data_IF_465996969939
#
_entry.id   IF_465996969939
#
_cell.length_a   1.000
_cell.length_b   1.000
_cell.length_c   1.000
_cell.angle_alpha   90.00
_cell.angle_beta   90.00
_cell.angle_gamma   90.00
#
_symmetry.space_group_name_H-M   'P 1'
#
loop_
_entity.id
_entity.type
_entity.pdbx_description
1 polymer ?
#
# COMPACT_ATOMS: atom_id res chain seq x y z
N UNK A 1 4.45 -6.40 -5.91
CA UNK A 1 3.72 -5.55 -5.47
C UNK A 1 2.66 -6.31 -4.30
N UNK A 2 2.48 -7.74 -4.31
CA UNK A 2 1.47 -8.00 -3.65
C UNK A 2 2.61 -8.67 -1.84
N UNK A 3 4.23 -8.54 -1.97
CA UNK A 3 4.70 -8.33 -1.03
C UNK A 3 4.78 -7.17 -0.33
N UNK A 4 5.01 -5.90 -0.84
CA UNK A 4 4.61 -5.13 -0.47
C UNK A 4 3.30 -4.16 0.27
N UNK A 5 2.12 -4.57 -0.09
CA UNK A 5 0.43 -4.57 0.05
C UNK A 5 0.86 -5.40 1.93
N UNK A 6 0.71 -6.65 1.41
CA UNK A 6 1.35 -7.88 2.74
C UNK A 6 2.27 -7.02 3.46
N UNK A 7 3.65 -6.96 3.50
CA UNK A 7 4.41 -6.48 4.27
C UNK A 7 3.78 -5.03 5.30
N UNK A 8 3.45 -4.31 4.38
CA UNK A 8 2.52 -2.93 5.30
C UNK A 8 1.09 -3.85 6.11
N UNK A 9 0.32 -4.47 5.46
CA UNK A 9 -0.68 -5.18 6.29
C UNK A 9 -0.20 -5.77 7.43
N UNK A 10 1.12 -6.75 7.13
CA UNK A 10 1.15 -7.68 8.82
C UNK A 10 2.05 -6.87 8.93
N UNK A 11 2.77 -5.87 8.88
CA UNK A 11 3.73 -4.70 10.06
C UNK A 11 2.35 -4.28 11.19
N UNK A 12 2.88 -4.67 11.99
CA UNK A 12 1.88 -3.53 13.70
C UNK A 12 1.82 -2.20 13.39
N UNK A 13 1.08 -1.71 13.43
CA UNK A 13 0.00 -0.30 13.06
C UNK A 13 0.23 0.74 13.77
N UNK A 14 0.97 0.87 14.82
CA UNK A 14 1.45 2.40 15.57
C UNK A 14 3.05 1.83 15.43
N UNK A 15 3.63 0.81 14.66
CA UNK A 15 5.35 0.74 14.67
C UNK A 15 5.47 1.40 13.21
N UNK A 16 7.20 1.64 13.26
CA UNK A 16 7.44 2.18 12.11
C UNK A 16 6.72 2.83 11.11
N UNK A 17 6.52 3.90 11.63
CA UNK A 17 5.34 5.08 10.81
C UNK A 17 5.75 5.22 9.21
N UNK A 18 7.14 5.67 9.33
CA UNK A 18 7.81 5.73 8.22
C UNK A 18 8.14 5.05 7.09
N UNK A 19 8.26 3.42 7.88
CA UNK A 19 8.33 2.63 6.62
C UNK A 19 6.87 2.20 6.05
N UNK A 20 6.08 2.46 6.95
CA UNK A 20 4.34 2.10 6.83
C UNK A 20 3.86 3.25 5.75
N UNK A 21 3.90 3.93 5.47
CA UNK A 21 4.02 5.18 4.89
C UNK A 21 4.49 5.21 3.51
N UNK A 22 5.83 4.72 3.53
CA UNK A 22 6.92 4.67 1.94
C UNK A 22 5.76 3.35 1.31
N UNK A 23 5.56 2.24 2.23
CA UNK A 23 5.01 1.17 1.70
C UNK A 23 3.42 1.64 1.47
N UNK A 24 3.10 2.18 2.01
CA UNK A 24 1.58 2.09 1.63
C UNK A 24 1.85 3.59 0.70
N UNK A 25 2.28 4.00 0.43
CA UNK A 25 2.46 5.57 -0.50
C UNK A 25 2.73 4.44 -1.91
N UNK A 26 3.92 3.76 -1.87
CA UNK A 26 4.10 3.22 -3.19
C UNK A 26 3.01 2.22 -3.44
N UNK A 27 2.87 1.39 -2.73
CA UNK A 27 1.59 0.88 -3.25
C UNK A 27 0.59 1.55 -4.08
N UNK A 28 0.20 2.69 -3.70
CA UNK A 28 -0.74 3.88 -3.99
C UNK A 28 -0.21 4.21 -5.78
N UNK A 29 0.85 4.98 -5.27
CA UNK A 29 1.52 5.09 -6.77
C UNK A 29 1.21 3.80 -7.69
N UNK A 30 1.66 2.73 -7.03
CA UNK A 30 1.86 1.77 -8.35
C UNK A 30 0.53 1.25 -8.98
N UNK A 31 -0.34 1.39 -8.37
CA UNK A 31 -2.12 0.90 -8.52
C UNK A 31 -2.23 2.38 -9.52
N UNK A 32 -1.97 3.57 -8.97
CA UNK A 32 -2.22 4.38 -10.00
C UNK A 32 -1.49 4.79 -11.63
N UNK A 33 0.53 4.26 -11.32
CA UNK A 33 0.86 4.13 -12.78
C UNK A 33 0.51 2.96 -13.40
N UNK A 34 -0.08 2.11 -12.85
CA UNK A 34 -1.01 0.72 -13.74
C UNK A 34 -2.05 1.65 -14.60
N UNK A 35 -2.73 2.19 -14.07
CA UNK A 35 -4.13 2.85 -14.78
C UNK A 35 -3.55 4.22 -15.68
N UNK A 36 -2.66 4.89 -15.15
CA UNK A 36 -1.78 5.66 -15.98
C UNK A 36 -1.58 5.30 -17.50
N UNK A 37 -0.86 4.26 -17.17
CA UNK A 37 -0.07 3.38 -18.41
C UNK A 37 -1.07 2.91 -19.36
N UNK A 38 -2.02 2.85 -18.65
CA UNK A 38 -3.20 2.15 -19.87
C UNK A 38 -3.64 3.56 -20.57
N UNK A 39 -4.07 4.40 -19.36
CA UNK A 39 -4.78 5.96 -20.28
C UNK A 39 -3.60 6.10 -21.36
N UNK A 40 -2.63 6.35 -21.12
CA UNK A 40 -1.53 7.20 -21.50
C UNK A 40 -1.17 6.37 -22.84
N UNK A 41 -1.02 5.40 -22.95
CA UNK A 41 -0.88 4.18 -24.27
C UNK A 41 -1.96 4.50 -25.52
N UNK A 42 -3.44 4.47 -24.98
CA UNK A 42 -4.51 4.83 -25.65
C UNK A 42 -4.49 6.57 -26.40
N UNK A 43 -3.55 7.40 -25.83
CA UNK A 43 -3.37 8.36 -26.06
C UNK A 43 -2.34 8.48 -26.80
N UNK A 44 -1.33 7.92 -26.85
CA UNK A 44 -0.02 7.51 -27.73
C UNK A 44 -0.65 7.40 -28.99
N UNK A 45 -1.43 5.72 -29.03
CA UNK A 45 -2.16 5.28 -30.04
C UNK A 45 -2.61 6.06 -31.04
N UNK A 46 -4.08 6.66 -29.84
CA UNK A 46 -4.71 7.47 -30.62
C UNK A 46 -4.20 8.59 -31.94
N UNK A 47 -3.03 9.25 -31.10
CA UNK A 47 -2.05 10.53 -31.23
C UNK A 47 -2.70 11.58 -30.85
N UNK A 48 -4.27 11.64 -30.06
CA UNK A 48 -5.16 12.48 -29.55
C UNK A 48 -4.67 13.08 -28.15
N UNK A 49 -4.27 14.41 -28.08
CA UNK A 49 -3.95 14.76 -26.97
C UNK A 49 -2.58 14.59 -25.79
N UNK A 50 -1.83 14.01 -26.37
CA UNK A 50 -0.82 12.76 -25.97
C UNK A 50 0.05 14.19 -24.64
N UNK A 51 0.13 14.94 -24.80
CA UNK A 51 0.65 15.69 -23.88
C UNK A 51 0.04 16.11 -22.35
N UNK A 52 -1.52 16.07 -22.70
CA UNK A 52 -2.87 16.28 -21.71
C UNK A 52 -2.62 15.26 -20.99
N UNK A 53 -2.80 13.76 -21.63
CA UNK A 53 -2.84 12.40 -21.20
C UNK A 53 -1.64 12.20 -20.00
N UNK A 54 -0.15 13.18 -20.59
CA UNK A 54 1.29 12.74 -19.73
C UNK A 54 0.89 13.35 -18.56
N UNK A 55 0.08 14.60 -18.39
CA UNK A 55 0.47 15.39 -16.99
C UNK A 55 -0.76 14.93 -16.47
N UNK A 56 -1.67 14.15 -16.99
CA UNK A 56 -3.04 13.49 -16.38
C UNK A 56 -2.35 12.31 -15.72
N UNK A 57 -1.75 11.47 -16.18
CA UNK A 57 -1.27 10.45 -15.81
C UNK A 57 0.15 11.09 -14.76
N UNK A 58 0.89 12.02 -14.62
CA UNK A 58 1.67 12.34 -13.31
C UNK A 58 0.57 12.55 -11.96
N UNK A 59 -0.26 13.40 -12.54
CA UNK A 59 -1.42 13.65 -11.21
C UNK A 59 -1.86 12.53 -10.87
N UNK A 60 -2.31 11.80 -11.63
CA UNK A 60 -3.12 9.96 -10.76
C UNK A 60 -2.16 10.07 -9.86
N UNK A 61 -0.55 9.72 -10.56
CA UNK A 61 0.14 8.95 -9.65
C UNK A 61 0.29 9.40 -8.71
N UNK A 62 0.37 10.76 -8.40
CA UNK A 62 1.01 11.51 -7.08
C UNK A 62 -0.23 11.51 -6.46
N UNK A 63 -1.80 11.55 -6.96
CA UNK A 63 -2.87 11.53 -5.69
C UNK A 63 -2.94 10.03 -5.50
N UNK A 64 -2.55 8.71 -6.39
CA UNK A 64 -2.27 7.36 -5.76
C UNK A 64 -1.41 7.64 -4.21
N UNK A 65 -0.26 7.81 -4.31
CA UNK A 65 0.97 7.95 -3.69
C UNK A 65 0.08 8.86 -2.48
N UNK A 66 -0.24 9.96 -2.64
CA UNK A 66 -0.78 10.42 -1.02
C UNK A 66 -1.65 9.93 -0.40
N UNK A 67 -3.03 9.33 -1.35
CA UNK A 67 -3.91 8.22 -1.17
C UNK A 67 -3.31 6.93 -0.11
N UNK A 68 -2.61 6.73 -0.46
CA UNK A 68 -1.29 5.99 0.23
C UNK A 68 -0.99 6.02 1.81
N UNK A 69 -0.53 7.03 1.76
CA UNK A 69 0.31 7.55 2.74
C UNK A 69 -0.74 8.19 3.97
N UNK A 70 -2.06 8.64 3.27
CA UNK A 70 -3.26 9.27 4.37
C UNK A 70 -3.65 8.18 4.54
N UNK A 71 -4.07 6.80 3.97
CA UNK A 71 -4.26 5.46 4.82
C UNK A 71 -3.08 5.02 5.66
N UNK A 72 -1.82 5.09 5.39
CA UNK A 72 -0.67 4.78 6.66
C UNK A 72 -0.99 5.76 7.73
N UNK A 73 -1.18 6.86 7.71
CA UNK A 73 -1.69 8.03 8.44
C UNK A 73 -2.82 7.50 9.35
N UNK A 74 -3.70 7.54 9.22
CA UNK A 74 -5.29 7.07 9.85
C UNK A 74 -4.92 5.90 10.22
N UNK A 75 -4.58 4.89 9.59
CA UNK A 75 -4.27 3.01 10.83
C UNK A 75 -3.36 3.83 11.94
N UNK A 76 -2.41 4.07 11.60
CA UNK A 76 -1.25 4.58 13.09
C UNK A 76 -2.04 5.57 14.03
N UNK A 77 -2.76 6.90 13.70
CA UNK A 77 -3.27 8.02 14.60
C UNK A 77 -4.53 6.93 15.19
N UNK A 78 -5.35 6.36 14.64
CA UNK A 78 -6.08 5.38 15.11
C UNK A 78 -5.61 4.06 16.50
N UNK A 79 -4.53 3.16 15.88
CA UNK A 79 -3.97 2.27 16.73
C UNK A 79 -3.16 2.72 17.60
N UNK A 80 -2.72 4.29 17.52
CA UNK A 80 -2.24 4.63 18.65
C UNK A 80 -2.98 5.45 19.80
N UNK A 81 -4.06 5.77 19.10
CA UNK A 81 -5.38 6.00 20.23
C UNK A 81 -6.26 5.12 20.91
N UNK A 82 -6.31 4.08 20.10
CA UNK A 82 -7.25 2.70 20.48
C UNK A 82 -6.06 1.67 21.19
N UNK A 83 -4.59 1.67 21.19
CA UNK A 83 -3.70 0.96 21.69
C UNK A 83 -3.51 -0.52 21.42
N UNK A 84 -4.44 -0.74 19.91
CA UNK A 84 -4.63 -2.00 19.05
C UNK A 84 -3.98 -1.91 18.22
N UNK A 85 -2.13 -2.58 17.93
CA UNK A 85 -1.49 -3.05 16.70
C UNK A 85 -2.04 -3.37 15.54
N UNK A 86 -3.07 -4.03 15.50
CA UNK A 86 -3.53 -4.88 14.79
C UNK A 86 -5.28 -5.03 15.10
N UNK A 87 -5.80 -4.16 14.81
CA UNK A 87 -7.14 -4.40 14.66
C UNK A 87 -7.54 -4.01 13.17
N UNK A 88 -7.98 -4.75 12.80
CA UNK A 88 -9.09 -4.18 11.26
C UNK A 88 -9.79 -3.26 11.43
N UNK A 89 -10.20 -2.32 12.84
CA UNK A 89 -11.11 -1.06 12.91
C UNK A 89 -10.12 -0.03 12.26
N UNK A 90 -8.91 -0.10 13.10
CA UNK A 90 -7.42 0.75 12.25
C UNK A 90 -7.34 1.18 10.58
N UNK A 91 -7.80 -0.30 10.01
CA UNK A 91 -7.85 -0.42 8.94
C UNK A 91 -8.89 0.48 7.83
N UNK A 92 -10.24 0.25 8.78
CA UNK A 92 -11.12 0.97 8.54
C UNK A 92 -11.39 2.63 8.70
N UNK A 93 -10.42 3.45 9.70
CA UNK A 93 -10.50 4.43 9.45
C UNK A 93 -9.37 5.25 8.58
N UNK A 94 -8.09 4.26 8.38
CA UNK A 94 -7.18 4.62 7.04
C UNK A 94 -7.49 4.31 5.74
N UNK A 95 -8.61 3.21 5.71
CA UNK A 95 -9.10 3.32 4.64
C UNK A 95 -10.34 4.36 4.36
N UNK A 96 -11.24 4.78 5.54
CA UNK A 96 -12.13 6.09 5.04
C UNK A 96 -11.63 7.23 4.62
N UNK A 97 -10.33 7.59 5.57
CA UNK A 97 -9.53 8.35 5.59
C UNK A 97 -8.78 8.76 4.25
N UNK A 98 -8.62 7.77 3.53
CA UNK A 98 -7.88 7.50 2.02
C UNK A 98 -8.78 7.80 0.98
N UNK A 99 -10.05 7.35 1.37
CA UNK A 99 -11.36 7.36 0.57
C UNK A 99 -11.77 8.92 0.06
N UNK A 100 -12.03 9.94 0.83
CA UNK A 100 -11.98 11.27 1.24
C UNK A 100 -11.26 11.99 0.81
N UNK A 101 -9.82 11.72 0.69
CA UNK A 101 -8.50 12.37 0.34
C UNK A 101 -8.77 11.61 -1.51
N UNK A 102 -9.12 10.46 -2.02
CA UNK A 102 -8.81 10.31 -3.65
C UNK A 102 -9.94 10.81 -4.06
N UNK A 103 -10.81 11.59 -3.31
CA UNK A 103 -12.59 12.39 -4.29
C UNK A 103 -11.66 13.93 -3.52
N UNK A 104 -11.03 14.38 -2.75
CA UNK A 104 -10.70 15.56 -2.64
C UNK A 104 -11.03 17.05 -3.91
N UNK A 105 -11.47 17.32 -3.38
CA UNK A 105 -12.02 18.80 -4.46
C UNK A 105 -13.64 18.20 -5.39
N UNK A 106 -13.55 16.94 -4.70
CA UNK A 106 -15.29 16.47 -5.70
C UNK A 106 -16.40 16.50 -4.68
N UNK A 107 -17.62 16.24 -5.28
CA UNK A 107 -19.27 16.42 -4.57
C UNK A 107 -18.84 15.73 -3.53
N UNK A 108 -19.50 15.95 -2.13
CA UNK A 108 -20.01 15.48 -0.74
C UNK A 108 -20.02 13.83 -0.96
N UNK A 109 -21.16 14.02 -2.02
CA UNK A 109 -21.97 12.69 -2.62
C UNK A 109 -20.40 11.25 -3.18
N UNK A 110 -19.48 11.57 -4.07
CA UNK A 110 -18.35 11.31 -4.18
C UNK A 110 -17.40 10.76 -3.03
N UNK A 111 -17.05 11.83 -2.13
CA UNK A 111 -16.72 11.78 -0.98
C UNK A 111 -16.86 10.83 -0.19
N UNK A 112 -17.90 10.75 0.43
CA UNK A 112 -19.18 9.21 0.72
C UNK A 112 -18.56 8.13 0.45
N UNK A 113 -19.42 7.62 -0.78
CA UNK A 113 -18.71 6.71 -1.34
C UNK A 113 -17.49 6.00 -1.39
N UNK A 114 -16.17 6.81 -1.97
CA UNK A 114 -15.08 6.53 -1.91
C UNK A 114 -14.75 5.68 -0.36
N UNK A 115 -14.68 6.68 0.87
CA UNK A 115 -14.73 6.81 1.95
C UNK A 115 -15.35 5.07 2.39
N UNK A 116 -16.28 5.07 2.03
CA UNK A 116 -17.64 3.71 2.23
C UNK A 116 -16.51 2.67 2.03
N UNK A 117 -16.19 2.73 0.46
CA UNK A 117 -15.46 1.85 -0.65
C UNK A 117 -14.23 1.44 -0.14
N UNK A 118 -13.30 2.52 0.47
CA UNK A 118 -12.10 2.36 0.57
C UNK A 118 -12.42 1.40 2.25
N UNK A 119 -12.80 1.55 3.16
CA UNK A 119 -13.14 1.67 4.60
C UNK A 119 -13.17 0.16 4.10
N UNK A 120 -13.84 -0.51 3.37
CA UNK A 120 -14.75 -1.85 3.15
C UNK A 120 -13.30 -2.77 2.62
N UNK A 121 -12.97 -2.15 1.92
CA UNK A 121 -11.91 -2.53 1.05
C UNK A 121 -10.69 -2.88 1.77
N UNK A 122 -10.18 -1.88 2.79
CA UNK A 122 -9.34 -1.90 3.81
C UNK A 122 -9.65 -3.04 4.91
N UNK A 123 -10.65 -3.29 5.54
CA UNK A 123 -10.92 -4.14 6.25
C UNK A 123 -10.89 -5.37 5.72
N UNK A 124 -11.67 -5.91 4.48
CA UNK A 124 -11.27 -6.83 4.33
C UNK A 124 -9.99 -7.29 4.02
N UNK A 125 -9.08 -6.58 3.05
CA UNK A 125 -7.65 -7.05 2.99
C UNK A 125 -6.66 -7.27 4.67
N UNK A 126 -7.18 -6.29 5.57
CA UNK A 126 -6.40 -6.46 6.89
C UNK A 126 -6.80 -7.96 7.76
N UNK A 127 -8.60 -8.24 7.49
CA UNK A 127 -8.66 -9.31 8.02
C UNK A 127 -8.13 -10.80 7.11
N UNK A 128 -8.42 -10.83 5.47
CA UNK A 128 -7.35 -11.48 4.66
C UNK A 128 -5.52 -12.07 4.95
N UNK A 129 -5.27 -10.60 5.56
CA UNK A 129 -3.59 -10.72 5.99
C UNK A 129 -3.52 -11.31 7.18
N UNK A 130 -4.54 -11.24 8.63
CA UNK A 130 -4.30 -12.00 9.94
C UNK A 130 -4.76 -13.27 9.57
N UNK A 131 -5.99 -13.43 8.67
CA UNK A 131 -6.24 -15.10 8.36
C UNK A 131 -5.07 -15.60 7.84
N UNK A 132 -3.99 -15.42 6.65
CA UNK A 132 -3.07 -15.67 6.34
C UNK A 132 -1.74 -16.27 7.92
N UNK A 133 -1.55 -15.30 8.46
CA UNK A 133 -0.73 -15.35 9.53
C UNK A 133 -1.42 -16.31 10.46
N UNK A 134 -2.56 -16.26 10.61
CA UNK A 134 -2.98 -17.45 11.92
C UNK A 134 -2.61 -18.24 11.08
N UNK A 135 -3.28 -19.12 9.60
CA UNK A 135 -2.84 -19.88 9.34
C UNK A 135 -2.07 -20.14 8.43
N UNK A 136 -0.72 -19.89 8.45
CA UNK A 136 0.39 -20.41 6.83
C UNK A 136 -0.10 -21.39 6.13
N UNK A 137 -0.31 -22.64 6.77
CA UNK A 137 -0.62 -23.75 6.17
C UNK A 137 -1.50 -23.99 5.18
N UNK A 138 -2.41 -22.45 5.00
CA UNK A 138 -3.76 -22.82 4.40
C UNK A 138 -3.13 -22.64 2.98
N UNK A 139 -3.38 -23.28 1.72
CA UNK A 139 -3.04 -23.86 0.81
C UNK A 139 -3.96 -22.82 0.19
N UNK A 140 -3.32 -21.45 0.19
CA UNK A 140 -3.83 -20.97 -1.46
C UNK A 140 -2.55 -20.51 -2.65
N UNK A 141 -3.17 -21.32 -3.64
CA UNK A 141 -2.02 -21.24 -4.99
C UNK A 141 -1.50 -19.91 -5.27
N UNK A 142 -0.42 -19.66 -4.76
CA UNK A 142 0.20 -18.04 -5.07
C UNK A 142 0.66 -18.02 -6.35
N UNK A 143 0.05 -17.60 -7.28
CA UNK A 143 0.48 -17.03 -8.58
C UNK A 143 1.59 -16.11 -8.39
N UNK A 144 2.92 -16.66 -8.98
CA UNK A 144 4.00 -16.16 -9.26
C UNK A 144 5.38 -16.20 -7.54
N UNK A 145 4.92 -17.45 -6.98
CA UNK A 145 6.52 -17.81 -6.63
C UNK A 145 7.77 -17.54 -7.00
N UNK A 146 8.27 -16.52 -7.28
CA UNK A 146 9.63 -16.35 -6.79
C UNK A 146 9.58 -15.70 -5.49
N UNK A 147 10.58 -16.39 -4.85
CA UNK A 147 11.12 -16.11 -3.50
C UNK A 147 11.08 -14.85 -3.39
N UNK A 148 11.17 -13.76 -2.44
CA UNK A 148 11.33 -12.49 -2.27
C UNK A 148 12.67 -12.82 -2.66
N UNK A 149 13.37 -12.09 -3.49
CA UNK A 149 14.73 -11.54 -3.88
C UNK A 149 15.05 -10.69 -2.16
N UNK A 150 16.02 -10.98 -1.64
CA UNK A 150 16.18 -10.03 -0.44
C UNK A 150 16.98 -8.73 -1.01
N UNK A 151 16.81 -8.37 -2.36
CA UNK A 151 17.09 -7.16 -2.96
C UNK A 151 16.17 -6.36 -3.52
N UNK A 152 14.73 -6.49 -2.85
CA UNK A 152 14.24 -5.70 -3.50
C UNK A 152 13.73 -4.60 -2.45
N UNK A 153 14.54 -3.87 -1.81
CA UNK A 153 14.95 -2.74 -2.48
C UNK A 153 16.62 -2.12 -1.22
N UNK A 154 17.54 -1.55 -2.07
CA UNK A 154 18.48 -1.36 -2.08
C UNK A 154 18.07 -0.19 -0.68
N UNK A 155 17.37 0.34 -0.87
CA UNK A 155 16.65 1.68 -0.02
C UNK A 155 16.48 1.02 1.44
N UNK A 156 15.93 -0.15 1.73
CA UNK A 156 15.92 -1.07 3.31
C UNK A 156 17.21 -1.38 3.95
N UNK A 157 17.91 -1.74 3.28
CA UNK A 157 19.74 -1.72 3.44
C UNK A 157 19.88 -0.74 4.56
N UNK A 158 19.55 0.21 4.39
CA UNK A 158 20.24 1.47 5.76
C UNK A 158 19.41 1.83 6.35
N UNK A 159 18.13 1.32 6.80
CA UNK A 159 17.51 1.64 7.85
C UNK A 159 17.26 0.63 8.92
N UNK A 160 17.70 -0.78 8.71
CA UNK A 160 18.01 -1.44 9.76
C UNK A 160 19.09 -2.03 10.05
N UNK A 161 19.18 -1.58 11.04
CA UNK A 161 20.73 -1.48 11.83
C UNK A 161 20.93 -2.74 12.03
N UNK A 162 20.27 -4.39 11.78
CA UNK A 162 20.08 -5.36 12.75
C UNK A 162 20.71 -6.37 10.90
N UNK A 163 20.19 -5.39 9.92
CA UNK A 163 20.79 -6.24 8.75
C UNK A 163 21.83 -7.04 8.39
N UNK A 164 23.28 -6.39 9.09
CA UNK A 164 24.58 -6.96 8.84
C UNK A 164 24.53 -8.46 9.81
N UNK A 165 23.74 -8.81 10.95
CA UNK A 165 23.52 -9.36 11.86
C UNK A 165 22.57 -10.80 11.30
N UNK A 166 21.44 -10.11 10.86
CA UNK A 166 20.98 -11.23 9.79
C UNK A 166 21.72 -11.81 8.73
N UNK A 167 22.21 -11.13 7.76
CA UNK A 167 23.12 -11.23 6.82
C UNK A 167 24.67 -12.22 7.11
N UNK A 168 24.85 -12.23 8.49
CA UNK A 168 25.59 -13.01 8.96
C UNK A 168 25.35 -14.75 9.48
N UNK A 169 24.31 -14.25 10.13
CA UNK A 169 23.20 -15.92 10.59
C UNK A 169 23.81 -16.85 9.25
N UNK A 170 22.74 -15.77 7.98
CA UNK A 170 22.49 -16.39 7.10
C UNK A 170 23.37 -17.02 6.23
N UNK A 171 24.33 -16.41 6.32
CA UNK A 171 25.90 -16.85 5.69
C UNK A 171 26.82 -18.10 6.50
N UNK A 172 26.09 -17.98 7.98
CA UNK A 172 26.96 -19.10 8.99
C UNK A 172 25.57 -20.12 8.71
N UNK A 173 25.14 -20.14 8.16
CA UNK A 173 23.61 -21.59 7.95
C UNK A 173 23.69 -22.15 6.22
N UNK A 174 24.53 -21.93 5.76
CA UNK A 174 25.02 -22.41 4.32
C UNK A 174 26.27 -22.99 4.36
#
# INVERSE_FOLDING_TARGET
MLKHFYNYLSTPDYVDPLFRAKMAGFSGYFISFSGAAAYYSLAVFSGFKVRQAGLTCVRWMLAGATVGVTHAAGTYISAKACGDTNGWFNHMIGGATAGVVSAWGGPLSARIHRACGFAILSVLMKVYVQFIDEYPNFYVPRFGEHNPSHYLSLNHRWMNPEVKEQEKELFESL
#
